data_IF_021337876948
#
_entry.id   IF_021337876948
#
_cell.length_a   1.000
_cell.length_b   1.000
_cell.length_c   1.000
_cell.angle_alpha   90.00
_cell.angle_beta   90.00
_cell.angle_gamma   90.00
#
_symmetry.space_group_name_H-M   'P 1'
#
loop_
_entity.id
_entity.type
_entity.pdbx_description
1 polymer ?
#
# COMPACT_ATOMS: atom_id res chain seq x y z
N UNK A 1 -31.37 44.95 10.30
CA UNK A 1 -31.47 45.99 9.79
C UNK A 1 -33.18 45.93 10.05
N UNK A 2 -33.56 47.47 10.91
CA UNK A 2 -34.82 47.54 11.50
C UNK A 2 -35.51 48.86 10.65
N UNK A 3 -36.62 48.43 10.54
CA UNK A 3 -37.46 49.22 10.07
C UNK A 3 -38.43 50.40 11.40
N UNK A 4 -38.18 51.29 10.57
CA UNK A 4 -37.86 52.96 11.75
C UNK A 4 -39.01 54.19 10.76
N UNK A 5 -39.69 54.52 11.50
CA UNK A 5 -41.02 55.54 11.10
C UNK A 5 -39.78 56.75 10.37
N UNK A 6 -40.30 57.02 9.15
CA UNK A 6 -39.14 58.39 8.87
C UNK A 6 -39.09 59.56 10.09
N UNK A 7 -39.67 60.12 10.40
CA UNK A 7 -40.31 60.80 11.66
C UNK A 7 -39.36 60.44 12.78
N UNK A 8 -39.36 59.54 13.29
CA UNK A 8 -38.30 58.92 14.26
C UNK A 8 -36.92 58.86 13.61
N UNK A 9 -36.45 58.53 12.45
CA UNK A 9 -34.74 58.72 11.81
C UNK A 9 -34.10 58.94 13.07
N UNK A 10 -34.21 60.21 13.40
CA UNK A 10 -33.16 60.70 14.48
C UNK A 10 -32.56 60.13 15.45
N UNK A 11 -33.53 59.53 16.46
CA UNK A 11 -33.77 58.29 17.44
C UNK A 11 -33.03 56.92 17.70
N UNK A 12 -32.28 56.63 16.21
CA UNK A 12 -31.69 55.37 16.19
C UNK A 12 -30.79 55.73 14.83
N UNK A 13 -29.62 55.35 15.76
CA UNK A 13 -28.01 55.92 15.45
C UNK A 13 -27.39 54.44 14.68
N UNK A 14 -27.29 54.88 13.16
CA UNK A 14 -26.96 53.55 12.34
C UNK A 14 -26.70 54.20 10.98
N UNK A 15 -26.65 52.95 10.05
CA UNK A 15 -26.36 52.68 8.96
C UNK A 15 -27.86 52.74 8.22
N UNK A 16 -27.94 54.10 6.78
CA UNK A 16 -29.03 53.78 6.32
C UNK A 16 -29.44 52.79 5.12
N UNK A 17 -29.94 51.59 5.01
CA UNK A 17 -29.59 50.90 4.15
C UNK A 17 -30.92 50.69 3.38
N UNK A 18 -31.75 51.22 3.27
CA UNK A 18 -32.77 51.18 2.08
C UNK A 18 -34.08 52.44 2.46
N UNK A 19 -34.78 52.95 1.99
CA UNK A 19 -36.09 53.73 2.44
C UNK A 19 -37.18 52.85 1.31
N UNK A 20 -38.23 52.95 2.11
CA UNK A 20 -40.13 52.39 1.31
C UNK A 20 -39.94 53.08 0.23
N UNK A 21 -41.12 52.54 -0.67
CA UNK A 21 -41.28 53.44 -1.72
C UNK A 21 -42.12 54.29 -1.32
N UNK A 22 -42.99 54.52 -0.96
CA UNK A 22 -43.48 55.90 -0.03
C UNK A 22 -42.87 56.71 0.76
N UNK A 23 -41.21 56.64 1.14
CA UNK A 23 -40.64 57.17 1.81
C UNK A 23 -41.18 57.46 3.43
N UNK A 24 -42.11 56.40 4.09
CA UNK A 24 -42.78 56.79 5.41
C UNK A 24 -42.21 55.84 6.12
N UNK A 25 -40.78 55.28 5.64
CA UNK A 25 -40.16 53.72 6.69
C UNK A 25 -38.51 53.62 5.87
N UNK A 26 -37.64 53.94 6.76
CA UNK A 26 -36.69 54.22 6.82
C UNK A 26 -35.73 52.57 7.42
N UNK A 27 -35.03 52.01 6.73
CA UNK A 27 -34.71 50.90 6.97
C UNK A 27 -32.76 50.80 7.79
N UNK A 28 -32.92 50.76 8.73
CA UNK A 28 -31.89 51.52 9.68
C UNK A 28 -31.06 50.33 10.25
N UNK A 29 -29.61 49.65 10.12
CA UNK A 29 -28.88 49.44 11.07
C UNK A 29 -28.27 49.88 12.13
N UNK A 30 -29.02 49.85 13.02
CA UNK A 30 -28.46 50.31 14.29
C UNK A 30 -26.96 50.18 14.73
N UNK A 31 -26.23 51.04 14.88
CA UNK A 31 -25.03 51.58 15.49
C UNK A 31 -24.21 50.33 16.14
N UNK A 32 -24.85 49.94 17.16
CA UNK A 32 -24.64 48.43 18.25
C UNK A 32 -24.10 47.00 17.29
N UNK A 33 -25.48 47.14 16.40
CA UNK A 33 -25.46 45.87 15.44
C UNK A 33 -24.26 45.78 14.56
N UNK A 34 -24.01 47.22 13.85
CA UNK A 34 -22.81 47.46 12.69
C UNK A 34 -21.61 47.05 13.56
N UNK A 35 -21.25 47.06 15.02
CA UNK A 35 -20.22 46.65 15.55
C UNK A 35 -20.21 45.35 16.34
N UNK A 36 -21.08 45.02 16.18
CA UNK A 36 -21.48 43.46 16.81
C UNK A 36 -20.97 42.73 15.45
N UNK A 37 -21.50 43.36 14.35
CA UNK A 37 -21.25 42.50 13.19
C UNK A 37 -19.88 42.17 12.52
N UNK A 38 -19.61 43.47 12.80
CA UNK A 38 -18.09 44.11 12.54
C UNK A 38 -16.76 42.91 13.52
N UNK A 39 -17.06 42.88 15.13
CA UNK A 39 -16.20 42.23 15.87
C UNK A 39 -16.69 40.22 15.46
N UNK A 40 -17.32 40.19 15.02
CA UNK A 40 -17.51 38.58 14.41
C UNK A 40 -16.51 38.38 12.99
N UNK A 41 -16.92 39.39 12.45
CA UNK A 41 -16.12 38.94 11.00
C UNK A 41 -14.33 38.99 11.96
N UNK A 42 -14.07 40.13 12.22
CA UNK A 42 -12.81 40.23 13.07
C UNK A 42 -12.41 38.55 14.39
N UNK A 43 -13.43 38.47 14.41
CA UNK A 43 -12.91 37.03 15.26
C UNK A 43 -12.84 35.88 14.23
N UNK A 44 -14.00 35.59 13.44
CA UNK A 44 -13.99 34.56 12.54
C UNK A 44 -12.88 34.64 11.51
N UNK A 45 -12.06 36.14 10.96
CA UNK A 45 -10.69 35.86 10.49
C UNK A 45 -9.37 35.51 11.56
N UNK A 46 -9.99 35.78 12.85
CA UNK A 46 -8.51 35.34 13.53
C UNK A 46 -8.61 33.79 13.62
N UNK A 47 -9.72 33.54 13.88
CA UNK A 47 -10.05 32.19 14.07
C UNK A 47 -9.36 31.45 13.05
N UNK A 48 -9.86 31.86 11.51
CA UNK A 48 -8.78 31.10 10.41
C UNK A 48 -7.53 31.37 10.45
N UNK A 49 -6.90 32.42 11.04
CA UNK A 49 -5.90 32.40 11.39
C UNK A 49 -5.07 31.50 11.96
N UNK A 50 -5.47 31.20 13.18
CA UNK A 50 -4.90 30.49 14.19
C UNK A 50 -5.38 28.75 14.02
N UNK A 51 -6.34 28.53 13.13
CA UNK A 51 -6.41 27.59 12.30
C UNK A 51 -5.36 27.20 11.59
N UNK A 52 -5.06 27.81 10.98
CA UNK A 52 -4.15 27.28 9.88
C UNK A 52 -2.96 27.92 10.67
N UNK A 53 -2.45 28.88 11.89
CA UNK A 53 -1.39 28.61 12.43
C UNK A 53 -0.95 27.23 12.92
N UNK A 54 -2.10 26.67 13.63
CA UNK A 54 -2.20 25.00 14.47
C UNK A 54 -2.05 24.50 13.19
N UNK A 55 -2.35 24.30 12.19
CA UNK A 55 -2.16 23.61 10.83
C UNK A 55 -0.91 23.33 10.32
N UNK A 56 -0.27 24.58 10.45
CA UNK A 56 1.41 24.57 10.05
C UNK A 56 2.21 24.03 11.13
N UNK A 57 1.90 24.24 12.21
CA UNK A 57 2.71 23.64 13.21
C UNK A 57 3.26 22.48 13.48
N UNK A 58 1.83 21.65 13.38
CA UNK A 58 1.83 20.23 13.09
C UNK A 58 2.52 20.08 11.94
N UNK A 59 2.20 20.06 10.75
CA UNK A 59 2.50 20.18 9.81
C UNK A 59 4.28 20.11 9.78
N UNK A 60 4.71 21.12 9.86
CA UNK A 60 6.30 21.20 10.20
C UNK A 60 6.82 19.75 11.37
N UNK A 61 5.97 19.82 12.52
CA UNK A 61 6.07 18.81 13.20
C UNK A 61 6.35 16.89 12.23
N UNK A 62 5.40 17.06 11.62
CA UNK A 62 5.48 15.88 10.85
C UNK A 62 6.50 15.67 9.80
N UNK A 63 6.82 16.77 9.26
CA UNK A 63 8.01 17.04 8.24
C UNK A 63 8.89 16.47 9.02
N UNK A 64 9.16 17.04 10.06
CA UNK A 64 10.56 16.80 10.90
C UNK A 64 11.25 15.39 11.27
N UNK A 65 10.16 14.51 11.09
CA UNK A 65 9.77 13.45 11.68
C UNK A 65 9.95 12.26 10.24
N UNK A 66 9.37 13.12 9.05
CA UNK A 66 9.29 12.08 7.73
C UNK A 66 10.70 11.10 7.24
N UNK A 67 11.70 11.57 7.52
CA UNK A 67 12.72 10.35 7.07
C UNK A 67 13.28 8.96 7.60
N UNK A 68 13.08 9.38 9.44
CA UNK A 68 12.32 8.56 10.54
C UNK A 68 11.59 7.66 9.78
N UNK A 69 10.19 8.18 9.70
CA UNK A 69 8.92 7.28 9.30
C UNK A 69 9.70 6.56 7.84
N UNK A 70 9.67 7.16 6.71
CA UNK A 70 10.11 6.55 5.47
C UNK A 70 10.84 5.27 6.13
N UNK A 71 12.07 5.34 6.39
CA UNK A 71 12.93 4.01 7.06
C UNK A 71 12.18 3.05 7.50
N UNK A 72 11.13 3.43 8.31
CA UNK A 72 10.46 2.42 9.51
C UNK A 72 9.32 1.83 8.59
N UNK A 73 8.82 2.67 7.89
CA UNK A 73 7.74 1.75 6.59
C UNK A 73 8.45 1.03 6.03
N UNK A 74 10.06 1.35 5.34
CA UNK A 74 10.64 0.19 4.47
C UNK A 74 10.71 -1.12 4.87
N UNK A 75 11.32 -0.93 6.12
CA UNK A 75 11.83 -1.70 6.76
C UNK A 75 10.66 -2.80 6.71
N UNK A 76 9.62 -2.51 7.73
CA UNK A 76 8.13 -2.81 7.69
C UNK A 76 7.67 -3.76 6.60
N UNK A 77 7.74 -2.82 5.38
CA UNK A 77 7.30 -3.93 4.02
C UNK A 77 8.55 -5.11 3.86
N UNK A 78 9.79 -4.85 4.11
CA UNK A 78 10.55 -5.75 3.81
C UNK A 78 10.39 -7.09 5.14
N UNK A 79 9.52 -7.04 6.50
CA UNK A 79 9.90 -7.84 7.54
C UNK A 79 8.76 -8.81 7.19
N UNK A 80 7.12 -7.73 6.28
CA UNK A 80 6.03 -8.30 5.80
C UNK A 80 6.15 -9.48 4.52
N UNK A 81 7.38 -8.73 3.86
CA UNK A 81 7.57 -9.61 2.15
C UNK A 81 7.86 -10.88 3.28
N UNK A 82 9.44 -10.87 4.01
CA UNK A 82 9.38 -11.72 4.33
C UNK A 82 8.80 -13.23 5.62
N UNK A 83 7.89 -12.79 6.44
CA UNK A 83 7.13 -13.10 6.60
C UNK A 83 6.12 -13.79 5.91
N UNK A 84 5.75 -13.40 4.95
CA UNK A 84 4.57 -13.56 3.52
C UNK A 84 5.38 -14.95 3.41
N UNK A 85 6.86 -15.10 2.79
CA UNK A 85 7.58 -16.10 2.43
C UNK A 85 7.64 -17.16 3.33
N UNK A 86 8.26 -16.84 4.47
CA UNK A 86 8.15 -17.97 5.82
C UNK A 86 6.87 -18.82 6.07
N UNK A 87 5.78 -17.60 5.96
CA UNK A 87 4.28 -18.64 6.11
C UNK A 87 4.35 -19.56 5.07
N UNK A 88 4.24 -19.17 3.75
CA UNK A 88 4.11 -19.79 2.56
C UNK A 88 4.89 -21.17 2.89
N UNK A 89 6.11 -20.84 3.08
CA UNK A 89 7.45 -22.39 3.35
C UNK A 89 6.90 -23.18 4.08
N UNK A 90 6.22 -22.63 4.80
CA UNK A 90 5.50 -23.57 6.95
C UNK A 90 4.06 -24.60 5.82
N UNK A 91 3.63 -23.66 4.70
CA UNK A 91 2.43 -24.26 4.16
C UNK A 91 2.74 -25.71 3.23
N UNK A 92 3.94 -25.23 2.73
CA UNK A 92 4.75 -26.13 1.46
C UNK A 92 5.12 -27.55 2.15
N UNK A 93 5.98 -27.15 3.53
CA UNK A 93 6.78 -27.91 4.16
C UNK A 93 8.36 -27.87 3.34
N UNK A 94 8.58 -26.47 2.58
CA UNK A 94 9.81 -26.09 1.60
C UNK A 94 10.51 -25.93 2.46
N UNK A 95 12.42 -26.22 1.96
CA UNK A 95 13.80 -26.09 2.21
C UNK A 95 14.09 -24.99 1.80
N UNK A 96 15.38 -24.74 2.29
CA UNK A 96 16.05 -24.08 1.45
C UNK A 96 16.86 -25.06 0.70
N UNK A 97 17.17 -25.10 -1.10
CA UNK A 97 17.68 -25.85 -1.60
C UNK A 97 19.44 -24.62 -1.14
N UNK A 98 20.56 -25.85 -1.50
CA UNK A 98 21.93 -25.79 -1.94
C UNK A 98 22.05 -24.18 -3.23
N UNK A 99 22.13 -23.20 -3.26
CA UNK A 99 22.87 -22.32 -4.68
C UNK A 99 23.88 -22.82 -5.04
N UNK A 100 24.45 -23.26 -5.95
CA UNK A 100 25.09 -23.88 -7.07
C UNK A 100 25.78 -22.78 -7.64
N UNK A 101 26.99 -22.27 -8.20
CA UNK A 101 28.06 -21.94 -8.99
C UNK A 101 28.04 -22.27 -10.18
N UNK A 102 27.87 -23.26 -10.68
CA UNK A 102 28.12 -24.18 -11.71
C UNK A 102 26.76 -24.48 -12.64
N UNK A 103 26.33 -25.51 -13.83
CA UNK A 103 24.99 -24.94 -14.62
C UNK A 103 24.53 -26.11 -14.24
N UNK A 104 24.23 -26.97 -12.71
CA UNK A 104 23.75 -28.40 -12.29
C UNK A 104 22.87 -27.73 -11.48
N UNK A 105 21.40 -28.69 -11.35
CA UNK A 105 20.75 -28.80 -10.39
C UNK A 105 20.24 -30.15 -10.17
N UNK A 106 19.92 -30.33 -9.15
CA UNK A 106 19.10 -31.96 -8.35
C UNK A 106 17.95 -31.55 -7.07
N UNK A 107 16.91 -31.70 -7.48
CA UNK A 107 15.84 -31.60 -7.28
C UNK A 107 15.12 -33.08 -6.52
N UNK A 108 15.71 -33.17 -5.11
CA UNK A 108 15.16 -34.44 -4.48
C UNK A 108 13.72 -34.41 -3.84
N UNK A 109 12.96 -35.28 -4.61
CA UNK A 109 11.40 -35.13 -3.84
C UNK A 109 10.45 -34.10 -4.13
N UNK A 110 11.06 -33.33 -4.88
CA UNK A 110 10.52 -32.31 -5.57
C UNK A 110 8.82 -32.23 -6.19
N UNK A 111 8.04 -31.07 -4.88
CA UNK A 111 6.56 -31.59 -5.09
C UNK A 111 5.90 -30.23 -6.01
N UNK A 112 5.16 -30.17 -6.48
CA UNK A 112 4.42 -28.84 -7.46
C UNK A 112 3.24 -27.96 -6.26
N UNK A 113 4.05 -27.07 -6.30
CA UNK A 113 3.31 -26.25 -5.36
C UNK A 113 2.22 -25.56 -4.99
N UNK A 114 1.63 -25.81 -6.29
CA UNK A 114 0.00 -25.47 -6.83
C UNK A 114 -1.11 -26.73 -7.22
N UNK A 115 -0.57 -27.87 -6.58
CA UNK A 115 -1.06 -29.37 -6.19
C UNK A 115 -0.94 -29.88 -4.96
N UNK A 116 -2.25 -30.05 -4.28
CA UNK A 116 -2.94 -31.11 -3.08
C UNK A 116 -1.14 -31.67 -2.75
N UNK A 117 -0.76 -31.26 -1.65
CA UNK A 117 0.60 -31.99 -0.81
C UNK A 117 -0.38 -33.70 -1.35
N UNK A 118 -1.43 -34.28 -0.54
CA UNK A 118 -1.82 -35.79 -0.55
C UNK A 118 -2.08 -36.58 -2.37
N UNK A 119 -2.32 -35.46 -2.99
CA UNK A 119 -2.36 -35.98 -4.08
C UNK A 119 -0.88 -35.75 -5.34
N UNK A 120 0.02 -34.87 -4.87
CA UNK A 120 1.24 -34.69 -5.76
C UNK A 120 2.34 -35.82 -5.44
N UNK A 121 2.19 -36.49 -6.22
CA UNK A 121 3.52 -37.37 -6.27
C UNK A 121 5.01 -36.73 -6.77
N UNK A 122 5.54 -36.99 -5.20
CA UNK A 122 7.22 -36.51 -5.45
C UNK A 122 7.87 -36.66 -6.19
N UNK A 123 8.88 -36.17 -7.09
CA UNK A 123 9.96 -36.31 -8.13
C UNK A 123 11.16 -35.78 -7.86
N UNK A 124 12.49 -37.08 -8.59
CA UNK A 124 13.30 -36.92 -8.35
C UNK A 124 13.86 -36.21 -9.90
N UNK A 125 14.38 -35.14 -9.52
CA UNK A 125 14.83 -34.64 -11.22
C UNK A 125 16.53 -33.98 -11.00
N UNK A 126 17.12 -34.01 -11.95
CA UNK A 126 19.01 -33.44 -11.80
C UNK A 126 19.40 -33.68 -13.31
N UNK A 127 20.08 -32.39 -13.81
CA UNK A 127 20.58 -32.29 -14.83
C UNK A 127 22.25 -31.33 -14.44
N UNK A 128 23.01 -31.42 -15.43
CA UNK A 128 24.22 -30.60 -15.31
C UNK A 128 25.55 -31.41 -15.14
N UNK A 129 25.24 -32.47 -14.16
CA UNK A 129 26.30 -33.45 -13.75
C UNK A 129 26.69 -34.33 -14.73
N UNK A 130 25.88 -35.23 -15.14
CA UNK A 130 26.53 -36.35 -15.64
C UNK A 130 25.68 -36.59 -17.15
N UNK A 131 24.50 -35.42 -17.45
CA UNK A 131 23.89 -35.30 -18.58
C UNK A 131 24.04 -34.04 -19.05
N UNK A 132 23.75 -33.39 -20.09
CA UNK A 132 23.26 -32.16 -20.27
C UNK A 132 21.95 -31.96 -20.95
N UNK A 133 21.07 -33.01 -21.02
CA UNK A 133 20.15 -33.12 -21.42
C UNK A 133 18.90 -34.36 -20.91
N UNK A 134 17.73 -34.12 -20.68
CA UNK A 134 16.48 -34.44 -19.91
C UNK A 134 15.16 -34.91 -20.95
N UNK A 135 15.22 -36.01 -21.29
CA UNK A 135 13.89 -36.19 -21.98
C UNK A 135 13.04 -37.32 -21.54
N UNK A 136 11.81 -36.29 -21.04
CA UNK A 136 10.77 -36.99 -20.43
C UNK A 136 9.31 -37.80 -21.32
N UNK A 137 9.72 -39.00 -21.56
CA UNK A 137 8.77 -39.47 -22.81
C UNK A 137 7.15 -40.22 -21.01
N UNK A 138 6.53 -41.07 -22.22
CA UNK A 138 5.30 -41.41 -21.84
C UNK A 138 4.02 -41.19 -22.10
N UNK A 139 2.88 -42.02 -21.33
CA UNK A 139 1.70 -41.38 -21.68
C UNK A 139 1.13 -40.54 -21.41
N UNK A 140 0.13 -39.23 -21.91
CA UNK A 140 -0.43 -38.37 -21.68
C UNK A 140 -0.90 -38.21 -20.22
N UNK A 141 -1.39 -39.10 -19.59
CA UNK A 141 -1.63 -38.98 -18.27
C UNK A 141 -0.71 -39.46 -16.94
N UNK A 142 0.38 -39.31 -17.80
CA UNK A 142 1.88 -40.33 -16.90
C UNK A 142 2.86 -38.98 -15.82
N UNK A 143 2.31 -37.45 -16.39
CA UNK A 143 2.72 -36.43 -15.42
C UNK A 143 4.16 -35.93 -15.97
N UNK A 144 4.34 -36.19 -17.37
CA UNK A 144 5.41 -34.99 -18.19
C UNK A 144 5.17 -33.64 -17.91
N UNK A 145 4.10 -32.98 -17.96
CA UNK A 145 4.05 -31.96 -18.48
C UNK A 145 4.19 -30.93 -16.73
N UNK A 146 4.02 -31.87 -15.47
CA UNK A 146 3.94 -31.90 -14.49
C UNK A 146 5.10 -31.28 -14.09
N UNK A 147 6.19 -32.52 -14.12
CA UNK A 147 7.18 -33.11 -14.13
C UNK A 147 8.26 -31.42 -14.45
N UNK A 148 8.16 -31.22 -15.40
CA UNK A 148 9.28 -30.05 -16.07
C UNK A 148 8.20 -28.60 -15.50
N UNK A 149 7.00 -28.35 -15.46
CA UNK A 149 6.51 -27.91 -14.72
C UNK A 149 7.36 -27.26 -13.15
N UNK A 150 7.05 -28.74 -12.53
CA UNK A 150 8.09 -28.33 -11.09
C UNK A 150 9.30 -28.42 -11.23
N UNK A 151 9.72 -28.56 -12.38
CA UNK A 151 11.31 -28.38 -12.17
C UNK A 151 11.90 -26.51 -12.09
N UNK A 152 10.80 -26.22 -12.92
CA UNK A 152 11.39 -24.94 -13.65
C UNK A 152 10.81 -23.76 -12.77
N UNK A 153 9.67 -24.04 -12.39
CA UNK A 153 8.71 -22.96 -11.25
C UNK A 153 9.74 -23.32 -9.46
N UNK A 154 10.29 -24.33 -9.45
CA UNK A 154 11.19 -24.49 -8.58
C UNK A 154 12.48 -24.32 -8.17
N UNK A 155 13.47 -24.11 -9.36
CA UNK A 155 14.36 -23.29 -9.45
C UNK A 155 13.96 -21.52 -9.54
N UNK A 156 12.61 -21.21 -10.18
CA UNK A 156 12.14 -20.21 -10.64
C UNK A 156 12.20 -19.71 -8.96
N UNK A 157 11.34 -20.09 -8.33
CA UNK A 157 10.76 -19.58 -7.18
C UNK A 157 12.52 -19.58 -6.05
N UNK A 158 13.22 -20.42 -6.03
CA UNK A 158 14.46 -20.25 -5.19
C UNK A 158 15.28 -19.23 -5.42
N UNK A 159 15.09 -18.83 -7.25
CA UNK A 159 15.80 -17.65 -7.46
C UNK A 159 15.22 -15.87 -7.00
N UNK A 160 13.68 -16.39 -6.98
CA UNK A 160 13.25 -15.21 -6.26
C UNK A 160 13.14 -15.16 -4.67
N UNK A 161 14.27 -16.60 -4.18
CA UNK A 161 14.12 -16.07 -2.54
C UNK A 161 13.01 -17.09 -1.91
N UNK A 162 12.60 -17.77 -2.77
CA UNK A 162 11.27 -18.63 -2.11
C UNK A 162 12.19 -20.05 -1.47
N UNK A 163 12.07 -20.08 -0.51
CA UNK A 163 11.93 -22.16 0.10
C UNK A 163 11.33 -22.96 -0.89
N UNK A 164 11.73 -24.05 -1.18
CA UNK A 164 11.15 -24.55 -2.23
C UNK A 164 10.34 -25.94 -1.77
N UNK A 165 9.36 -26.81 -2.18
CA UNK A 165 8.53 -28.11 -1.46
C UNK A 165 9.76 -29.22 -2.18
N UNK A 166 11.11 -29.27 -1.91
CA UNK A 166 11.58 -30.38 -2.08
C UNK A 166 12.53 -30.61 -1.04
N UNK A 167 13.48 -31.69 -0.73
CA UNK A 167 13.99 -32.49 0.22
C UNK A 167 15.58 -31.31 0.34
N UNK A 168 15.86 -31.18 1.60
CA UNK A 168 16.98 -30.28 1.75
C UNK A 168 18.24 -30.37 1.33
N UNK A 169 18.22 -31.55 0.97
CA UNK A 169 19.96 -31.89 0.33
C UNK A 169 19.50 -31.43 -1.43
N UNK A 170 18.02 -31.04 -1.71
CA UNK A 170 17.77 -30.57 -3.01
C UNK A 170 19.18 -28.97 -3.48
N UNK A 171 19.36 -29.19 -4.77
CA UNK A 171 20.58 -27.81 -5.29
C UNK A 171 20.08 -27.26 -6.58
N UNK A 172 20.30 -26.21 -6.65
CA UNK A 172 19.91 -25.42 -7.63
C UNK A 172 20.79 -24.67 -8.22
N UNK A 173 20.93 -24.73 -9.66
CA UNK A 173 21.60 -23.24 -10.05
C UNK A 173 20.70 -21.81 -10.84
N UNK A 174 21.74 -20.95 -11.07
CA UNK A 174 21.19 -19.87 -11.45
C UNK A 174 20.89 -19.80 -12.74
N UNK A 175 19.92 -19.89 -13.06
CA UNK A 175 18.91 -19.51 -14.60
C UNK A 175 19.13 -18.34 -14.85
N UNK A 176 20.10 -17.73 -16.32
CA UNK A 176 19.58 -16.61 -16.94
C UNK A 176 18.17 -16.17 -18.03
N UNK A 177 17.63 -17.72 -17.94
CA UNK A 177 16.27 -17.59 -18.77
C UNK A 177 15.45 -18.73 -18.75
N UNK A 178 14.48 -18.66 -18.80
CA UNK A 178 13.18 -19.97 -18.63
C UNK A 178 12.27 -19.86 -19.69
N UNK A 179 12.62 -20.50 -20.63
CA UNK A 179 11.82 -20.77 -21.85
C UNK A 179 10.91 -21.89 -21.90
N UNK A 180 9.55 -21.88 -22.04
CA UNK A 180 8.37 -22.82 -21.81
C UNK A 180 7.80 -22.11 -23.09
#
# INVERSE_FOLDING_TARGET
>A
VVPVKSEYRGEVSGIIHDVSSTGATVFVEPQAVVEANARILQYRAQEAQEIERILVAFTGQVAAIEPQFQYSYKAMLEIDVLLAKARLALDMKAFKPTVRTDTSFSLIRARHPLIDAKKCVPVDISLGREYDSLIITGPNTGGKTVTLKTAGLLCAMAQCGFLIPADERSEICVFDEFLV
#
